data_IF_498496382623
#
_entry.id   IF_498496382623
#
_cell.length_a   1.000
_cell.length_b   1.000
_cell.length_c   1.000
_cell.angle_alpha   90.00
_cell.angle_beta   90.00
_cell.angle_gamma   90.00
#
_symmetry.space_group_name_H-M   'P 1'
#
loop_
_entity.id
_entity.type
_entity.pdbx_description
1 polymer ?
#
# COMPACT_ATOMS: atom_id res chain seq x y z
N UNK A 1 2.79 -2.62 28.66
CA UNK A 1 4.37 -2.56 28.25
C UNK A 1 4.23 -2.11 26.98
N UNK A 2 5.08 -1.47 26.78
CA UNK A 2 4.74 -0.47 25.21
C UNK A 2 6.41 -0.42 24.82
N UNK A 3 6.58 -1.37 23.89
CA UNK A 3 8.02 -2.06 23.23
C UNK A 3 8.61 -1.07 22.52
N UNK A 4 9.23 -0.41 22.91
CA UNK A 4 10.29 0.42 22.58
C UNK A 4 10.95 -0.30 21.16
N UNK A 5 9.90 0.81 19.92
CA UNK A 5 10.30 0.26 18.60
C UNK A 5 12.30 1.05 18.71
N UNK A 6 12.89 0.08 18.34
CA UNK A 6 14.16 0.89 18.18
C UNK A 6 14.26 2.07 16.49
N UNK A 7 14.83 3.24 16.42
CA UNK A 7 14.30 4.59 16.29
C UNK A 7 14.17 3.87 14.09
N UNK A 8 13.55 3.50 13.55
CA UNK A 8 13.64 2.88 12.65
C UNK A 8 13.28 4.40 12.01
N UNK A 9 13.89 4.53 11.01
CA UNK A 9 13.29 5.29 9.91
C UNK A 9 12.15 5.35 9.24
N UNK A 10 11.14 6.21 8.78
CA UNK A 10 10.03 6.34 8.33
C UNK A 10 9.81 6.97 7.11
N UNK A 11 8.67 7.05 6.65
CA UNK A 11 8.32 7.73 5.40
C UNK A 11 6.86 7.59 5.63
N UNK A 12 6.46 9.44 5.47
CA UNK A 12 5.17 9.41 5.99
C UNK A 12 4.48 10.58 4.85
N UNK A 13 2.85 9.79 4.16
CA UNK A 13 2.16 10.84 3.29
C UNK A 13 1.26 10.94 4.21
N UNK A 14 0.56 12.30 4.34
CA UNK A 14 -0.91 12.72 4.59
C UNK A 14 -1.35 12.80 3.32
N UNK A 15 -2.70 12.69 3.25
CA UNK A 15 -3.49 12.87 2.33
C UNK A 15 -5.56 13.10 2.94
N UNK A 16 -5.91 14.07 2.06
CA UNK A 16 -7.25 14.47 3.06
C UNK A 16 -8.10 14.23 1.52
N UNK A 17 -9.36 13.49 1.97
CA UNK A 17 -10.73 13.15 0.86
C UNK A 17 -11.66 13.80 1.23
N UNK A 18 -12.31 14.03 0.79
CA UNK A 18 -14.10 14.27 0.15
C UNK A 18 -14.95 13.16 0.31
N UNK A 19 -14.47 12.70 1.37
CA UNK A 19 -15.54 11.09 1.18
C UNK A 19 -15.65 11.07 2.73
N UNK A 20 -16.66 9.75 3.15
CA UNK A 20 -16.97 9.22 4.23
C UNK A 20 -16.13 8.21 4.89
N UNK A 21 -16.00 8.26 5.91
CA UNK A 21 -14.60 7.51 6.68
C UNK A 21 -14.92 5.63 6.55
N UNK A 22 -16.35 5.33 6.00
CA UNK A 22 -16.77 3.85 5.73
C UNK A 22 -16.09 3.99 3.96
N UNK A 23 -16.03 4.94 3.18
CA UNK A 23 -15.61 4.83 1.70
C UNK A 23 -14.03 4.02 1.94
N UNK A 24 -13.55 5.43 2.94
CA UNK A 24 -11.56 5.16 2.86
C UNK A 24 -11.32 4.18 3.56
N UNK A 25 -12.14 3.79 4.66
CA UNK A 25 -11.99 1.96 5.39
C UNK A 25 -12.14 0.94 4.35
N UNK A 26 -13.26 1.10 3.88
CA UNK A 26 -13.11 0.48 2.40
C UNK A 26 -11.78 -0.14 1.56
N UNK A 27 -11.74 0.92 0.94
CA UNK A 27 -10.72 0.67 0.51
C UNK A 27 -9.22 0.04 0.71
N UNK A 28 -8.99 -0.19 2.07
CA UNK A 28 -8.38 -1.36 2.68
C UNK A 28 -8.37 -2.70 3.34
N UNK A 29 -9.87 -2.87 3.68
CA UNK A 29 -10.38 -3.99 4.37
C UNK A 29 -11.27 -4.69 3.24
N UNK A 30 -11.61 -4.50 2.08
CA UNK A 30 -13.01 -5.19 1.19
C UNK A 30 -11.63 -5.42 -0.24
N UNK A 31 -12.40 -6.26 -1.34
CA UNK A 31 -11.07 -6.61 -2.07
C UNK A 31 -11.50 -5.67 -3.32
N UNK A 32 -13.00 -5.40 -3.56
CA UNK A 32 -13.27 -4.07 -4.76
C UNK A 32 -12.70 -2.97 -3.66
N UNK A 33 -12.60 -2.58 -3.09
CA UNK A 33 -11.84 -1.38 -2.48
C UNK A 33 -10.13 -1.26 -2.60
N UNK A 34 -9.87 -2.29 -2.39
CA UNK A 34 -8.30 -2.47 -2.29
C UNK A 34 -7.60 -2.80 -4.23
N UNK A 35 -8.32 -2.84 -4.59
CA UNK A 35 -8.73 -3.18 -6.61
C UNK A 35 -8.20 -2.07 -7.10
N UNK A 36 -9.57 -1.18 -6.42
CA UNK A 36 -10.02 0.23 -6.91
C UNK A 36 -8.85 1.15 -7.05
N UNK A 37 -7.34 1.41 -6.47
CA UNK A 37 -6.77 1.90 -6.18
C UNK A 37 -4.97 1.37 -5.64
N UNK A 38 -5.13 0.54 -5.47
CA UNK A 38 -3.65 -0.25 -5.11
C UNK A 38 -2.67 -0.52 -6.18
N UNK A 39 -1.44 -0.18 -5.90
CA UNK A 39 -0.44 -0.41 -7.07
C UNK A 39 -0.39 0.85 -7.80
N UNK A 40 0.97 1.48 -8.36
CA UNK A 40 1.11 2.79 -9.17
C UNK A 40 0.45 2.50 -10.67
N UNK A 41 0.69 4.29 -10.86
CA UNK A 41 0.05 4.35 -12.10
C UNK A 41 0.16 3.28 -13.39
N UNK A 42 -0.42 3.03 -14.05
CA UNK A 42 -0.04 1.71 -15.05
C UNK A 42 -0.27 -0.08 -14.49
N UNK A 43 -0.48 0.25 -13.38
CA UNK A 43 -0.53 -0.82 -12.99
C UNK A 43 -2.07 -0.94 -12.12
N UNK A 44 -2.73 -2.51 -12.21
CA UNK A 44 -3.75 -2.88 -11.54
C UNK A 44 -3.43 -4.19 -10.64
N UNK A 45 -4.70 -4.23 -10.04
CA UNK A 45 -4.62 -5.52 -8.67
C UNK A 45 -5.31 -6.36 -8.88
N UNK A 46 -5.43 -7.52 -8.34
CA UNK A 46 -6.14 -8.68 -8.93
C UNK A 46 -5.82 -9.66 -7.20
N UNK A 47 -7.08 -9.47 -6.19
CA UNK A 47 -7.11 -9.75 -4.87
C UNK A 47 -7.14 -11.40 -4.54
N UNK A 48 -6.78 -12.30 -4.57
CA UNK A 48 -7.50 -13.28 -4.22
C UNK A 48 -7.66 -13.93 -2.89
N UNK A 49 -7.03 -13.38 -1.86
CA UNK A 49 -7.25 -13.71 -0.54
C UNK A 49 -7.37 -12.09 0.24
N UNK A 50 -8.33 -11.21 0.55
CA UNK A 50 -8.42 -10.55 1.85
C UNK A 50 -9.29 -10.98 3.13
N UNK A 51 -7.96 -11.08 4.06
CA UNK A 51 -8.75 -11.38 5.88
C UNK A 51 -8.48 -9.98 6.07
N UNK A 52 -9.30 -8.96 6.62
CA UNK A 52 -8.87 -7.80 7.37
C UNK A 52 -9.31 -7.98 9.00
N UNK A 53 -8.28 -8.76 9.60
CA UNK A 53 -7.87 -8.99 11.05
C UNK A 53 -6.49 -8.98 11.14
N UNK A 54 -6.29 -9.06 12.47
CA UNK A 54 -4.51 -8.89 13.06
C UNK A 54 -4.44 -10.73 12.74
N UNK A 55 -2.85 -10.40 11.85
CA UNK A 55 -2.33 -11.85 11.61
C UNK A 55 -2.96 -12.65 10.59
N UNK A 56 -4.64 -11.89 9.47
CA UNK A 56 -5.23 -12.26 8.21
C UNK A 56 -4.15 -11.57 7.41
N UNK A 57 -4.50 -12.25 6.25
CA UNK A 57 -3.51 -12.64 4.82
C UNK A 57 -4.26 -11.76 3.83
N UNK A 58 -3.60 -10.76 3.18
CA UNK A 58 -3.93 -10.01 1.77
C UNK A 58 -2.75 -10.93 0.68
N UNK A 59 -3.45 -11.36 -0.45
CA UNK A 59 -2.77 -11.97 -1.43
C UNK A 59 -3.54 -11.69 -2.54
N UNK A 60 -2.29 -11.05 -3.55
CA UNK A 60 -2.94 -10.36 -4.37
C UNK A 60 -1.37 -10.52 -5.87
N UNK A 61 -2.34 -10.72 -6.69
CA UNK A 61 -1.08 -10.24 -7.94
C UNK A 61 -1.29 -8.72 -8.41
N UNK A 62 0.14 -8.29 -8.76
CA UNK A 62 -0.02 -6.59 -9.39
C UNK A 62 0.69 -7.19 -10.57
N UNK A 63 -0.20 -6.00 -11.58
CA UNK A 63 -0.68 -6.40 -12.99
C UNK A 63 -0.26 -5.19 -13.69
N UNK A 64 1.18 -5.25 -14.76
CA UNK A 64 0.91 -4.18 -15.80
C UNK A 64 -0.28 -4.27 -16.43
N UNK A 65 -0.53 -2.84 -16.60
CA UNK A 65 -1.90 -2.32 -17.77
C UNK A 65 -1.56 -1.56 -18.67
N UNK A 66 -0.83 -0.54 -18.17
CA UNK A 66 -0.88 0.72 -19.14
C UNK A 66 0.41 -0.26 -20.73
N UNK A 67 0.21 0.20 -21.48
CA UNK A 67 0.88 0.30 -22.78
C UNK A 67 2.45 0.57 -22.05
N UNK A 68 2.81 1.48 -21.83
CA UNK A 68 4.20 1.71 -21.68
C UNK A 68 4.96 0.65 -21.07
N UNK A 69 4.27 0.58 -19.53
CA UNK A 69 4.22 -0.14 -18.21
C UNK A 69 4.58 -2.11 -18.57
N UNK A 70 3.46 -2.24 -19.44
CA UNK A 70 3.67 -4.01 -20.21
C UNK A 70 4.77 -4.02 -21.10
N UNK A 71 5.24 -3.16 -21.98
CA UNK A 71 6.39 -2.65 -22.89
C UNK A 71 7.66 -2.65 -22.04
N UNK A 72 7.63 -2.12 -21.32
CA UNK A 72 8.79 -2.16 -20.41
C UNK A 72 9.28 -3.04 -19.89
N UNK A 73 7.92 -3.66 -18.91
CA UNK A 73 8.13 -5.30 -18.68
C UNK A 73 8.83 -6.26 -19.35
N UNK A 74 8.47 -6.25 -20.69
CA UNK A 74 8.51 -7.22 -21.79
C UNK A 74 10.12 -7.05 -21.96
N UNK A 75 10.34 -5.65 -22.36
CA UNK A 75 11.54 -5.55 -22.75
C UNK A 75 13.02 -5.69 -21.65
N UNK A 76 12.19 -5.75 -20.53
CA UNK A 76 12.99 -6.14 -18.83
C UNK A 76 13.15 -7.83 -19.37
N UNK A 77 11.97 -8.39 -20.12
CA UNK A 77 12.24 -9.82 -19.43
C UNK A 77 11.48 -9.74 -18.27
N UNK A 78 10.86 -9.32 -17.32
CA UNK A 78 10.07 -9.47 -16.81
C UNK A 78 8.40 -10.03 -16.33
N UNK A 79 7.87 -11.02 -15.46
CA UNK A 79 6.63 -11.09 -15.56
C UNK A 79 5.69 -10.03 -15.98
N UNK A 80 4.53 -9.95 -16.21
CA UNK A 80 3.69 -8.59 -16.90
C UNK A 80 2.44 -8.96 -15.18
N UNK A 81 2.88 -10.06 -14.52
CA UNK A 81 1.52 -10.30 -13.16
C UNK A 81 2.84 -10.83 -12.26
N UNK A 82 3.02 -9.89 -10.98
CA UNK A 82 3.78 -10.87 -10.17
C UNK A 82 2.82 -10.91 -8.83
N UNK A 83 3.05 -11.85 -7.97
CA UNK A 83 2.12 -12.46 -6.66
C UNK A 83 2.74 -11.42 -5.89
N UNK A 84 1.93 -10.92 -5.15
CA UNK A 84 2.60 -9.69 -4.14
C UNK A 84 1.64 -10.53 -2.41
N UNK A 85 2.29 -10.22 -1.25
CA UNK A 85 1.00 -10.35 0.15
C UNK A 85 1.90 -9.33 1.36
N UNK A 86 0.59 -9.17 1.90
CA UNK A 86 0.42 -8.51 3.09
C UNK A 86 0.23 -9.59 4.32
N UNK A 87 0.16 -8.63 5.40
CA UNK A 87 -0.49 -9.53 6.33
C UNK A 87 -0.52 -8.17 7.24
N UNK A 88 -1.75 -8.19 7.82
CA UNK A 88 -2.52 -7.45 8.88
C UNK A 88 -1.81 -7.67 10.17
N UNK A 89 -1.19 -6.78 10.80
CA UNK A 89 -0.80 -6.81 12.45
C UNK A 89 -1.61 -6.09 13.20
N UNK A 90 -2.60 -5.11 13.13
CA UNK A 90 -3.54 -4.36 13.45
C UNK A 90 -4.42 -3.96 12.98
N UNK A 91 -5.43 -3.88 13.40
CA UNK A 91 -6.65 -3.17 12.91
C UNK A 91 -7.83 -2.51 14.28
N UNK A 92 -7.66 -1.17 14.20
CA UNK A 92 -8.87 -0.36 14.86
C UNK A 92 -10.13 -0.03 14.13
N UNK A 93 -11.12 -0.71 13.93
CA UNK A 93 -12.41 -0.58 12.87
C UNK A 93 -12.07 0.80 12.62
N UNK A 94 -12.07 1.74 11.45
CA UNK A 94 -11.87 2.68 10.91
C UNK A 94 -11.34 3.89 11.40
N UNK A 95 -10.35 3.55 12.33
CA UNK A 95 -9.50 4.23 13.15
C UNK A 95 -7.81 4.07 12.69
N UNK A 96 -7.57 3.20 12.29
CA UNK A 96 -6.50 2.65 12.26
C UNK A 96 -5.88 1.05 12.06
N UNK A 97 -5.15 0.96 10.88
CA UNK A 97 -4.57 -0.25 10.48
C UNK A 97 -3.42 -0.23 10.46
N UNK A 98 -2.70 -1.50 10.39
CA UNK A 98 -1.08 -1.53 10.44
C UNK A 98 -0.77 -3.10 9.63
N UNK A 99 0.06 -3.09 8.84
CA UNK A 99 0.59 -4.16 8.02
C UNK A 99 1.86 -4.61 8.16
N UNK A 100 2.57 -5.60 7.83
CA UNK A 100 3.65 -5.90 7.06
C UNK A 100 3.74 -6.60 5.65
N UNK A 101 4.10 -5.77 4.74
CA UNK A 101 4.57 -5.88 3.20
C UNK A 101 5.85 -6.75 2.78
N UNK A 102 5.80 -7.97 2.66
CA UNK A 102 6.46 -8.93 1.88
C UNK A 102 7.45 -8.47 0.86
N UNK A 103 8.77 -7.67 1.01
CA UNK A 103 9.61 -8.03 0.31
C UNK A 103 10.26 -9.07 -0.40
N UNK A 104 9.92 -9.95 -1.27
CA UNK A 104 10.98 -10.88 -1.67
C UNK A 104 11.85 -11.08 -3.27
N UNK A 105 11.34 -9.71 -4.39
CA UNK A 105 10.62 -9.20 -5.50
C UNK A 105 12.94 -8.88 -5.83
N UNK A 106 13.52 -8.35 -4.80
CA UNK A 106 14.64 -7.13 -4.80
C UNK A 106 16.14 -8.42 -5.26
N UNK A 107 16.61 -8.31 -6.02
CA UNK A 107 18.00 -9.53 -6.49
C UNK A 107 18.47 -8.81 -5.81
N UNK A 108 19.65 -10.21 -5.18
CA UNK A 108 20.57 -10.09 -4.27
C UNK A 108 20.41 -9.47 -2.47
N UNK A 109 19.13 -9.85 -2.73
CA UNK A 109 18.61 -9.35 -0.98
C UNK A 109 18.01 -9.98 -0.91
N UNK A 110 18.53 -10.65 1.17
CA UNK A 110 17.52 -11.46 1.66
C UNK A 110 15.94 -10.72 1.74
N UNK A 111 14.88 -11.94 1.54
CA UNK A 111 13.42 -11.11 1.71
C UNK A 111 13.44 -10.87 2.82
N UNK A 112 12.37 -9.63 2.70
CA UNK A 112 11.95 -9.21 4.14
C UNK A 112 10.66 -8.48 4.44
N UNK A 113 10.63 -8.32 5.88
CA UNK A 113 9.21 -7.72 5.53
C UNK A 113 9.24 -5.60 6.07
N UNK A 114 8.43 -4.88 5.54
CA UNK A 114 8.32 -3.89 5.31
C UNK A 114 7.37 -3.24 6.47
N UNK A 115 7.33 -2.40 7.47
CA UNK A 115 6.14 -2.25 8.37
C UNK A 115 5.62 -0.99 7.46
N UNK A 116 4.35 -1.20 7.97
CA UNK A 116 3.34 0.12 7.66
C UNK A 116 2.38 -0.02 8.77
N UNK A 117 1.78 1.51 8.60
CA UNK A 117 0.97 2.24 9.78
C UNK A 117 -0.11 2.92 9.13
N UNK A 118 -1.36 3.05 8.73
CA UNK A 118 -2.35 3.75 8.08
C UNK A 118 -3.12 4.18 9.56
N UNK A 119 -3.37 5.83 9.66
CA UNK A 119 -4.17 6.34 10.30
C UNK A 119 -5.20 7.09 9.52
N UNK A 120 -6.40 6.72 10.37
CA UNK A 120 -7.63 7.70 9.49
C UNK A 120 -8.67 8.93 10.78
N UNK A 121 -8.05 9.77 10.56
CA UNK A 121 -8.89 10.87 11.19
C UNK A 121 -10.14 11.39 10.27
N UNK A 122 -11.32 11.76 11.12
CA UNK A 122 -12.56 12.41 10.38
C UNK A 122 -12.28 13.97 10.91
N UNK A 123 -12.12 14.82 10.00
CA UNK A 123 -12.66 16.24 9.22
C UNK A 123 -12.95 16.83 8.89
N UNK A 124 -14.11 17.10 9.42
CA UNK A 124 -15.27 18.12 9.05
C UNK A 124 -16.31 16.75 7.95
N UNK A 125 -16.27 17.43 6.56
CA UNK A 125 -16.67 16.60 5.68
C UNK A 125 -15.19 15.66 5.17
N UNK A 126 -14.02 16.28 5.20
CA UNK A 126 -13.26 15.05 5.13
C UNK A 126 -12.40 14.04 5.72
N UNK A 127 -11.85 13.15 5.22
CA UNK A 127 -11.14 11.90 6.18
C UNK A 127 -9.64 12.04 5.87
N UNK A 128 -8.98 12.84 6.74
CA UNK A 128 -7.52 12.71 6.71
C UNK A 128 -6.66 11.42 6.83
N UNK A 129 -6.21 10.86 5.54
CA UNK A 129 -5.41 9.20 5.87
C UNK A 129 -3.67 9.90 6.12
N UNK A 130 -3.37 9.11 6.81
CA UNK A 130 -1.86 8.78 7.33
C UNK A 130 -1.33 7.75 7.05
N UNK A 131 0.12 7.73 5.93
CA UNK A 131 0.56 6.47 6.00
C UNK A 131 1.50 6.84 6.44
N UNK A 132 2.37 5.66 7.08
CA UNK A 132 3.84 5.98 7.71
C UNK A 132 3.99 4.36 7.50
N UNK A 133 5.61 4.48 6.58
CA UNK A 133 6.13 3.33 6.23
C UNK A 133 7.78 3.34 6.80
N UNK A 134 7.96 2.07 7.10
CA UNK A 134 9.49 1.85 7.28
C UNK A 134 10.12 2.14 6.15
N UNK A 135 11.32 2.93 6.22
CA UNK A 135 12.19 2.90 5.32
C UNK A 135 12.91 1.57 4.84
N UNK A 136 13.31 1.48 3.27
CA UNK A 136 13.61 0.13 2.73
C UNK A 136 15.35 0.09 3.48
N UNK A 137 15.78 -0.88 3.19
CA UNK A 137 17.25 -1.88 3.39
C UNK A 137 18.07 -0.27 3.23
N UNK A 138 18.01 0.26 1.62
CA UNK A 138 18.60 1.22 1.08
C UNK A 138 18.10 2.40 1.15
N UNK A 139 17.99 3.69 0.83
CA UNK A 139 18.04 5.25 0.60
C UNK A 139 17.34 5.18 -0.90
N UNK A 140 17.66 4.66 -1.58
CA UNK A 140 17.83 3.63 -3.06
C UNK A 140 16.13 3.26 -3.21
N UNK A 141 16.44 2.51 -2.42
CA UNK A 141 15.05 1.89 -2.09
C UNK A 141 14.09 1.97 -1.57
N UNK A 142 14.23 2.60 -0.48
CA UNK A 142 13.02 3.80 0.00
C UNK A 142 12.72 4.85 -1.10
N UNK A 143 13.58 5.70 -1.75
CA UNK A 143 12.94 6.80 -2.57
C UNK A 143 12.47 5.87 -3.45
N UNK A 144 12.55 4.77 -3.95
CA UNK A 144 11.70 4.01 -5.06
C UNK A 144 10.48 3.54 -4.60
N UNK A 145 10.13 3.40 -3.57
CA UNK A 145 9.02 3.38 -2.65
C UNK A 145 7.87 4.27 -2.77
N UNK A 146 8.62 4.95 -1.92
CA UNK A 146 8.10 6.48 -1.52
C UNK A 146 7.75 7.41 -3.42
N UNK A 147 8.20 6.71 -4.08
CA UNK A 147 7.46 7.61 -5.64
C UNK A 147 6.61 6.58 -6.10
N UNK A 148 6.71 5.40 -5.79
CA UNK A 148 5.51 3.98 -6.05
C UNK A 148 4.22 4.65 -5.27
N UNK A 149 4.37 4.60 -4.06
CA UNK A 149 3.02 5.35 -2.69
C UNK A 149 2.79 6.38 -3.46
N UNK A 150 3.48 7.48 -3.45
CA UNK A 150 3.28 8.55 -4.18
C UNK A 150 2.22 8.14 -5.30
N UNK A 151 2.57 7.65 -6.48
CA UNK A 151 1.61 7.41 -7.73
C UNK A 151 0.57 6.70 -7.10
N UNK A 152 0.64 5.76 -6.54
CA UNK A 152 -0.74 5.23 -6.29
C UNK A 152 -1.98 5.81 -5.48
N UNK A 153 -1.13 6.67 -4.75
CA UNK A 153 -2.14 7.86 -3.65
C UNK A 153 -2.77 8.40 -4.62
N UNK A 154 -1.86 8.83 -6.17
CA UNK A 154 -2.56 9.92 -7.27
C UNK A 154 -3.63 9.46 -7.69
N UNK A 155 -3.92 8.47 -7.70
CA UNK A 155 -5.12 7.96 -7.75
C UNK A 155 -6.46 7.51 -7.39
N UNK A 156 -6.08 7.80 -5.77
CA UNK A 156 -7.15 8.17 -4.71
C UNK A 156 -7.21 9.57 -4.61
N UNK A 157 -6.23 10.68 -4.92
CA UNK A 157 -6.20 11.74 -5.24
C UNK A 157 -7.51 12.28 -6.27
N UNK A 158 -7.21 11.54 -7.34
CA UNK A 158 -8.38 11.77 -8.93
C UNK A 158 -9.76 11.03 -8.44
N UNK A 159 -9.75 10.12 -7.89
CA UNK A 159 -10.95 9.29 -7.83
C UNK A 159 -12.02 10.14 -6.66
N UNK A 160 -11.46 10.89 -5.59
CA UNK A 160 -12.20 12.09 -4.67
C UNK A 160 -12.20 13.38 -4.93
N UNK A 161 -11.53 13.64 -5.95
CA UNK A 161 -11.70 14.83 -7.08
C UNK A 161 -12.95 15.02 -7.22
N UNK A 162 -13.94 15.60 -6.05
CA UNK A 162 -15.12 15.97 -7.01
C UNK A 162 -15.48 17.46 -7.30
#
# INVERSE_FOLDING_TARGET
>A
MMTATGNRSTVTFDRSYTATLDEVWELWTTKDGFESWWGPEGFSVKVHELDARPEGLLRYDMIATAPEQVAFMKQAGMPLSTPSSLTYTELTPKTRLAYRHAVDFIPGVAPYNVSSVVELQVSGNTVRMTVTIDTMHSEEWTKRTSMGWSSQLNKLDKRFQR
#
